data_IF_281180209271
#
_entry.id   IF_281180209271
#
_cell.length_a   1.000
_cell.length_b   1.000
_cell.length_c   1.000
_cell.angle_alpha   90.00
_cell.angle_beta   90.00
_cell.angle_gamma   90.00
#
_symmetry.space_group_name_H-M   'P 1'
#
loop_
_entity.id
_entity.type
_entity.pdbx_description
1 polymer ?
#
# COMPACT_ATOMS: atom_id res chain seq x y z
N UNK A 1 -14.41 -12.77 -9.72
CA UNK A 1 -13.75 -12.83 -9.12
C UNK A 1 -12.27 -12.03 -10.13
N UNK A 2 -12.34 -10.85 -10.53
CA UNK A 2 -10.85 -10.73 -11.08
C UNK A 2 -9.56 -10.08 -10.65
N UNK A 3 -8.73 -9.83 -10.62
CA UNK A 3 -6.95 -10.19 -10.16
C UNK A 3 -7.36 -8.65 -9.46
N UNK A 4 -8.21 -7.73 -9.77
CA UNK A 4 -8.24 -6.10 -9.66
C UNK A 4 -8.59 -5.66 -8.25
N UNK A 5 -9.39 -6.24 -7.08
CA UNK A 5 -9.27 -5.49 -5.98
C UNK A 5 -9.16 -6.90 -5.36
N UNK A 6 -8.38 -7.49 -5.28
CA UNK A 6 -7.71 -8.53 -3.82
C UNK A 6 -6.82 -7.81 -2.62
N UNK A 7 -7.11 -6.33 -2.96
CA UNK A 7 -6.48 -5.98 -1.67
C UNK A 7 -7.31 -4.61 -0.88
N UNK A 8 -8.69 -5.19 -1.03
CA UNK A 8 -9.74 -4.26 -0.53
C UNK A 8 -9.94 -2.97 -0.53
N UNK A 9 -9.71 -2.40 -1.33
CA UNK A 9 -10.07 -1.06 -1.96
C UNK A 9 -10.79 -0.93 -3.95
N UNK A 10 -11.73 -1.38 -4.03
CA UNK A 10 -11.90 -1.44 -5.80
C UNK A 10 -11.92 -0.02 -5.39
N UNK A 11 -12.61 1.05 -5.55
CA UNK A 11 -12.98 2.29 -5.54
C UNK A 11 -11.76 3.05 -5.40
N UNK A 12 -11.24 3.62 -6.23
CA UNK A 12 -10.07 4.85 -6.74
C UNK A 12 -10.30 5.82 -4.93
N UNK A 13 -9.34 6.82 -4.83
CA UNK A 13 -9.37 7.75 -3.76
C UNK A 13 -10.32 8.43 -4.01
N UNK A 14 -10.38 9.36 -5.73
CA UNK A 14 -11.31 10.60 -6.23
C UNK A 14 -12.65 10.26 -6.41
N UNK A 15 -13.32 8.44 -6.01
CA UNK A 15 -14.57 8.55 -6.33
C UNK A 15 -15.28 8.80 -4.75
N UNK A 16 -16.46 9.01 -4.71
CA UNK A 16 -17.51 9.05 -4.10
C UNK A 16 -17.89 7.67 -2.99
N UNK A 17 -17.85 7.60 -1.92
CA UNK A 17 -17.63 6.36 -0.82
C UNK A 17 -16.23 5.14 -1.14
N UNK A 18 -15.42 5.90 -1.33
CA UNK A 18 -14.12 5.44 -1.61
C UNK A 18 -13.14 5.45 0.24
N UNK A 19 -13.19 4.33 0.11
CA UNK A 19 -12.37 4.32 1.15
C UNK A 19 -10.86 3.53 1.32
N UNK A 20 -10.02 3.52 2.54
CA UNK A 20 -8.45 2.38 2.23
C UNK A 20 -8.91 1.25 2.52
N UNK A 21 -8.49 0.78 2.13
CA UNK A 21 -8.31 -1.16 1.83
C UNK A 21 -7.63 -2.09 2.82
N UNK A 22 -6.34 -1.08 3.37
CA UNK A 22 -5.78 -1.83 4.22
C UNK A 22 -5.19 -0.77 5.00
N UNK A 23 -3.98 -0.77 5.95
CA UNK A 23 -2.89 -0.32 6.62
C UNK A 23 -1.68 -1.62 6.73
N UNK A 24 -0.37 -0.60 6.43
CA UNK A 24 0.47 -1.70 6.12
C UNK A 24 2.10 -0.37 6.43
N UNK A 25 1.50 0.22 8.22
CA UNK A 25 2.21 0.86 8.65
C UNK A 25 2.73 0.00 10.56
N UNK A 26 3.99 0.45 10.92
CA UNK A 26 4.39 -0.45 12.47
C UNK A 26 3.38 -0.15 13.57
N UNK A 27 2.21 0.93 13.45
CA UNK A 27 1.11 1.12 14.66
C UNK A 27 -0.38 0.51 14.10
N UNK A 28 -0.11 -0.15 14.51
CA UNK A 28 -1.80 -0.96 14.07
C UNK A 28 -2.83 0.13 14.79
N UNK A 29 -2.69 0.93 16.10
CA UNK A 29 -3.78 1.63 16.65
C UNK A 29 -4.26 2.56 15.14
N UNK A 30 -3.24 3.16 14.51
CA UNK A 30 -3.36 4.59 14.31
C UNK A 30 -4.29 4.55 12.78
N UNK A 31 -5.06 3.37 12.86
CA UNK A 31 -5.57 3.04 11.08
C UNK A 31 -6.80 3.33 11.25
N UNK A 32 -8.02 3.43 12.33
CA UNK A 32 -9.05 3.37 12.36
C UNK A 32 -10.12 2.34 11.69
N UNK A 33 -9.04 1.23 12.47
CA UNK A 33 -9.87 -0.49 12.56
C UNK A 33 -9.64 -0.98 11.01
N UNK A 34 -9.20 -0.48 9.89
CA UNK A 34 -8.03 -0.96 8.59
C UNK A 34 -7.29 -2.28 8.95
N UNK A 35 -7.98 -3.53 8.14
CA UNK A 35 -7.02 -4.85 8.29
C UNK A 35 -5.07 -4.49 8.30
N UNK A 36 -4.43 -5.09 9.20
CA UNK A 36 -3.22 -4.26 9.62
C UNK A 36 -2.36 -5.45 8.58
N UNK A 37 -2.04 -5.21 7.81
CA UNK A 37 -1.32 -6.47 6.67
C UNK A 37 0.05 -6.71 7.17
N UNK A 38 1.03 -6.10 8.02
CA UNK A 38 1.83 -6.80 8.92
C UNK A 38 1.73 -7.58 9.75
N UNK A 39 0.22 -8.15 10.18
CA UNK A 39 0.00 -9.12 11.38
C UNK A 39 0.15 -10.19 10.56
N UNK A 40 0.77 -11.23 11.01
CA UNK A 40 0.69 -12.84 10.24
C UNK A 40 -0.55 -14.01 10.85
N UNK A 41 -1.03 -13.35 11.70
CA UNK A 41 -2.06 -14.19 12.04
C UNK A 41 -3.39 -14.20 11.22
N UNK A 42 -3.65 -12.70 11.28
CA UNK A 42 -4.17 -11.91 9.83
C UNK A 42 -4.45 -12.58 8.42
N UNK A 43 -3.05 -11.98 8.05
CA UNK A 43 -2.68 -12.42 7.30
C UNK A 43 -2.53 -14.05 6.43
N UNK A 44 -2.73 -14.98 7.75
CA UNK A 44 -2.84 -16.30 7.38
C UNK A 44 -4.09 -16.69 7.32
N UNK A 45 -5.04 -16.17 8.18
CA UNK A 45 -6.51 -16.46 8.15
C UNK A 45 -7.00 -16.18 6.52
N UNK A 46 -6.51 -14.96 6.60
CA UNK A 46 -6.64 -14.05 4.96
C UNK A 46 -6.68 -15.10 3.61
N UNK A 47 -5.31 -15.88 3.73
CA UNK A 47 -4.75 -16.59 2.67
C UNK A 47 -6.00 -18.28 2.83
N UNK A 48 -6.43 -18.65 3.78
CA UNK A 48 -7.02 -19.98 3.56
C UNK A 48 -8.74 -19.22 3.01
N UNK A 49 -9.12 -18.11 2.59
CA UNK A 49 -10.23 -17.68 2.54
C UNK A 49 -10.48 -17.24 0.94
N UNK A 50 -11.20 -18.29 -0.04
CA UNK A 50 -11.09 -17.65 -1.71
C UNK A 50 -11.40 -15.89 -1.82
N UNK A 51 -11.04 -14.97 -2.09
CA UNK A 51 -11.38 -13.79 -2.49
C UNK A 51 -11.46 -13.20 -1.67
N UNK A 52 -10.71 -13.33 -0.20
CA UNK A 52 -10.63 -12.53 0.61
C UNK A 52 -9.45 -11.53 0.06
N UNK A 53 -9.18 -10.26 1.13
CA UNK A 53 -7.90 -9.22 0.64
C UNK A 53 -7.03 -10.06 1.07
N UNK A 54 -5.85 -10.26 0.24
CA UNK A 54 -4.93 -10.43 -0.30
C UNK A 54 -3.81 -9.86 0.44
N UNK A 55 -2.96 -10.39 1.74
CA UNK A 55 -2.32 -10.26 2.55
C UNK A 55 -0.87 -9.85 1.66
N UNK A 56 0.23 -9.10 0.71
CA UNK A 56 1.38 -9.21 0.06
C UNK A 56 1.85 -10.72 1.49
N UNK A 57 2.86 -11.13 0.66
CA UNK A 57 3.57 -11.95 1.05
C UNK A 57 4.44 -11.62 2.14
N UNK A 58 4.58 -12.35 3.44
CA UNK A 58 5.18 -11.96 4.59
C UNK A 58 6.47 -12.46 4.13
N UNK A 59 7.71 -11.48 4.87
CA UNK A 59 9.10 -12.12 4.39
C UNK A 59 8.92 -12.81 5.62
N UNK A 60 9.91 -14.27 4.66
CA UNK A 60 10.10 -15.53 5.57
C UNK A 60 11.19 -15.04 6.49
N UNK A 61 10.67 -15.34 7.55
CA UNK A 61 11.24 -15.77 9.27
C UNK A 61 12.34 -16.46 8.91
N UNK A 62 13.23 -16.16 8.78
CA UNK A 62 14.46 -17.30 8.67
C UNK A 62 14.40 -17.98 10.11
N UNK A 63 13.78 -18.87 10.75
CA UNK A 63 13.39 -19.54 11.87
C UNK A 63 14.88 -20.18 12.10
N UNK A 64 15.66 -18.61 12.76
CA UNK A 64 17.27 -19.22 13.95
C UNK A 64 17.05 -20.82 14.59
N UNK A 65 16.87 -21.82 13.49
CA UNK A 65 17.37 -23.05 14.17
C UNK A 65 18.65 -22.95 14.51
N UNK A 66 18.96 -23.11 16.20
CA UNK A 66 20.03 -22.82 16.64
C UNK A 66 20.55 -24.52 16.65
N UNK A 67 21.87 -24.19 16.34
CA UNK A 67 22.54 -25.41 15.54
C UNK A 67 22.78 -27.02 16.40
N UNK A 68 21.99 -28.08 15.93
CA UNK A 68 22.07 -29.22 16.60
C UNK A 68 23.14 -29.27 15.30
N UNK A 69 24.55 -30.19 16.14
CA UNK A 69 25.60 -30.57 15.75
C UNK A 69 25.90 -31.58 14.82
N UNK A 70 26.18 -31.77 13.60
CA UNK A 70 26.52 -32.91 13.12
C UNK A 70 25.41 -32.97 11.41
N UNK A 71 26.06 -32.11 10.62
CA UNK A 71 25.74 -33.15 8.93
C UNK A 71 26.48 -31.68 8.42
N UNK A 72 26.91 -32.48 7.18
CA UNK A 72 27.89 -31.70 5.84
C UNK A 72 26.81 -30.55 5.62
N UNK A 73 28.01 -29.65 4.83
CA UNK A 73 26.96 -28.00 4.28
C UNK A 73 26.46 -28.47 2.92
N UNK A 74 25.11 -28.58 2.91
CA UNK A 74 24.47 -28.52 1.44
C UNK A 74 24.42 -27.16 1.10
N UNK A 75 24.71 -26.51 0.22
CA UNK A 75 24.50 -24.84 -0.58
C UNK A 75 23.14 -25.09 -0.09
N UNK A 76 22.36 -23.80 0.64
CA UNK A 76 21.28 -23.31 0.93
C UNK A 76 21.10 -22.59 -0.56
N UNK A 77 20.26 -22.37 -0.91
CA UNK A 77 19.61 -21.47 -1.73
C UNK A 77 19.80 -20.14 -1.07
N UNK A 78 20.60 -19.19 -1.14
CA UNK A 78 19.63 -18.02 -0.83
C UNK A 78 18.32 -17.13 -1.63
N UNK A 79 17.55 -16.98 -0.31
CA UNK A 79 16.76 -16.12 -0.92
C UNK A 79 16.38 -15.16 -1.15
N UNK A 80 17.15 -14.65 -2.29
CA UNK A 80 17.01 -13.11 -2.84
C UNK A 80 15.81 -12.67 -3.19
N UNK A 81 15.33 -11.66 -1.76
CA UNK A 81 14.20 -10.83 -2.02
C UNK A 81 14.82 -9.94 -3.45
N UNK A 82 13.97 -9.59 -4.51
CA UNK A 82 14.31 -9.04 -5.48
C UNK A 82 14.54 -7.20 -4.58
N UNK A 83 15.54 -6.95 -4.85
CA UNK A 83 15.76 -5.29 -4.86
C UNK A 83 14.97 -4.30 -5.57
N UNK A 84 14.20 -4.01 -5.16
CA UNK A 84 13.76 -2.53 -6.18
C UNK A 84 14.34 -1.23 -6.11
N UNK A 85 14.39 -0.71 -7.05
CA UNK A 85 14.89 0.91 -6.75
C UNK A 85 13.54 1.63 -7.22
N UNK A 86 13.20 2.59 -6.54
CA UNK A 86 11.97 3.46 -6.83
C UNK A 86 12.53 4.80 -7.08
N UNK A 87 12.22 5.38 -8.42
CA UNK A 87 12.75 6.79 -8.84
C UNK A 87 11.40 8.21 -8.52
N UNK A 88 11.73 8.94 -7.92
CA UNK A 88 10.55 10.26 -7.54
C UNK A 88 10.25 10.41 -9.57
N UNK A 89 9.44 10.74 -9.82
CA UNK A 89 8.52 11.27 -10.64
C UNK A 89 8.31 12.86 -10.79
N UNK A 90 7.59 12.92 -9.37
CA UNK A 90 7.44 14.16 -8.88
C UNK A 90 6.74 14.02 -7.37
N UNK A 91 7.59 15.81 -7.36
CA UNK A 91 6.90 15.77 -5.34
C UNK A 91 6.28 17.18 -4.83
N UNK A 92 6.10 16.88 -3.76
CA UNK A 92 5.01 18.82 -3.19
C UNK A 92 3.80 18.61 -4.14
N UNK A 93 3.45 18.11 -5.05
CA UNK A 93 2.00 18.91 -5.24
C UNK A 93 0.82 18.73 -4.51
N UNK A 94 -0.27 19.10 -5.29
CA UNK A 94 -1.43 19.57 -4.23
C UNK A 94 -2.43 18.55 -4.40
N UNK A 95 -2.05 17.69 -5.46
CA UNK A 95 -3.08 16.56 -6.36
C UNK A 95 -2.69 15.20 -6.17
N UNK A 96 -3.48 14.21 -5.82
CA UNK A 96 -3.11 12.55 -5.82
C UNK A 96 -2.79 12.27 -7.57
N UNK A 97 -2.82 11.29 -7.89
CA UNK A 97 -2.92 10.58 -8.98
C UNK A 97 -4.42 10.18 -9.30
N UNK A 98 -5.22 10.31 -10.86
CA UNK A 98 -6.22 10.18 -11.32
C UNK A 98 -5.83 9.75 -12.29
N UNK A 99 -5.91 8.68 -13.08
CA UNK A 99 -5.24 7.87 -14.40
C UNK A 99 -5.77 6.78 -13.99
N UNK A 100 -5.30 5.91 -15.19
CA UNK A 100 -5.84 4.30 -15.76
C UNK A 100 -4.86 3.73 -14.78
N UNK A 101 -4.75 1.87 -14.75
CA UNK A 101 -4.06 1.46 -13.87
C UNK A 101 -4.29 1.27 -12.56
N UNK A 102 -5.33 1.68 -12.32
CA UNK A 102 -5.36 1.72 -10.31
C UNK A 102 -5.72 0.46 -9.91
N UNK A 103 -4.86 -0.12 -9.01
CA UNK A 103 -5.16 -1.56 -8.32
C UNK A 103 -5.45 -1.15 -7.27
N UNK A 104 -5.41 -0.25 -6.06
CA UNK A 104 -5.64 -0.55 -4.55
C UNK A 104 -5.37 0.81 -4.18
N UNK A 105 -5.41 1.37 -2.68
CA UNK A 105 -4.69 2.20 -1.78
C UNK A 105 -5.45 1.71 -0.57
N UNK A 106 -3.73 2.43 0.23
CA UNK A 106 -4.47 2.06 1.90
C UNK A 106 -3.46 3.34 2.40
N UNK A 107 -3.32 3.38 3.35
CA UNK A 107 -3.01 4.26 4.78
C UNK A 107 -1.30 3.15 5.02
N UNK A 108 -0.53 4.20 5.27
CA UNK A 108 1.00 4.02 5.25
C UNK A 108 1.90 4.63 6.62
N UNK A 109 2.78 4.86 6.87
CA UNK A 109 3.26 5.02 8.18
C UNK A 109 4.54 6.17 7.19
N UNK A 110 5.10 5.49 5.93
CA UNK A 110 6.44 6.04 5.67
C UNK A 110 6.20 5.80 3.91
N UNK A 111 6.85 6.49 3.15
CA UNK A 111 6.86 6.17 1.52
C UNK A 111 7.80 4.68 1.61
N UNK A 112 8.76 4.64 2.28
CA UNK A 112 8.99 3.00 2.37
C UNK A 112 8.09 2.05 2.66
N UNK A 113 6.85 2.19 3.43
CA UNK A 113 6.31 1.13 3.69
C UNK A 113 5.18 1.25 1.96
N UNK A 114 5.00 2.34 1.83
CA UNK A 114 3.95 2.15 0.61
C UNK A 114 5.21 1.35 -0.55
N UNK A 115 6.09 1.26 -0.92
CA UNK A 115 7.09 1.08 -1.94
C UNK A 115 6.66 -0.79 -1.43
N UNK A 116 7.21 -1.14 -0.41
CA UNK A 116 7.30 -2.42 0.36
C UNK A 116 5.92 -2.64 0.05
N UNK A 117 4.63 -2.35 0.08
CA UNK A 117 3.37 -2.64 -0.41
C UNK A 117 3.66 -3.10 -1.77
N UNK A 118 3.74 -2.23 -2.52
CA UNK A 118 3.88 -2.13 -4.02
C UNK A 118 4.93 -3.41 -4.51
N UNK A 119 6.55 -3.65 -3.81
CA UNK A 119 6.68 -4.83 -4.05
C UNK A 119 6.16 -6.37 -3.72
N UNK A 120 5.26 -6.15 -3.52
CA UNK A 120 4.26 -7.59 -3.05
C UNK A 120 3.14 -7.38 -3.72
N UNK A 121 2.66 -6.18 -4.08
CA UNK A 121 1.37 -6.41 -5.54
C UNK A 121 1.73 -6.84 -6.78
N UNK A 122 0.92 -7.71 -7.18
CA UNK A 122 1.17 -7.92 -8.79
C UNK A 122 0.82 -7.07 -9.87
N UNK A 123 2.00 -6.69 -10.79
CA UNK A 123 1.93 -5.76 -11.43
C UNK A 123 1.95 -4.52 -10.72
N UNK A 124 2.23 -3.96 -9.33
CA UNK A 124 2.40 -2.68 -8.92
C UNK A 124 3.84 -2.25 -9.77
N UNK A 125 3.73 -0.91 -10.19
CA UNK A 125 4.90 -0.35 -11.02
C UNK A 125 5.26 0.51 -10.98
N UNK A 126 4.36 1.53 -10.13
CA UNK A 126 4.21 3.00 -9.77
C UNK A 126 3.39 2.99 -8.69
N UNK A 127 3.25 4.49 -7.55
CA UNK A 127 2.91 4.20 -6.32
C UNK A 127 2.88 6.27 -6.61
N UNK A 128 1.31 6.20 -5.86
CA UNK A 128 1.21 7.77 -5.56
C UNK A 128 1.04 7.86 -4.28
N UNK A 129 2.30 8.90 -3.03
CA UNK A 129 1.56 8.82 -1.82
C UNK A 129 1.15 10.40 -1.14
N UNK A 130 0.35 10.52 -0.39
CA UNK A 130 0.01 12.17 -0.46
C UNK A 130 -1.01 11.78 1.03
N UNK A 131 -0.96 13.32 1.50
CA UNK A 131 -2.13 13.45 2.36
C UNK A 131 -3.05 14.20 2.17
N UNK A 132 -4.55 13.20 2.97
CA UNK A 132 -5.97 13.28 2.72
C UNK A 132 -6.13 14.07 3.48
N UNK A 133 -5.62 15.58 3.74
CA UNK A 133 -6.03 16.12 5.10
C UNK A 133 -7.88 16.32 5.46
N UNK A 134 -8.15 15.82 6.31
CA UNK A 134 -9.92 16.13 6.47
C UNK A 134 -10.51 14.76 5.94
N UNK A 135 -9.82 14.15 5.03
CA UNK A 135 -10.27 12.48 4.44
C UNK A 135 -10.06 11.79 4.92
N UNK A 136 -10.33 10.54 5.28
CA UNK A 136 -9.97 9.20 5.60
C UNK A 136 -10.37 9.14 6.92
N UNK A 137 -11.46 9.66 7.52
CA UNK A 137 -11.90 10.00 8.95
C UNK A 137 -11.05 10.92 9.34
N UNK A 138 -9.89 11.96 9.19
CA UNK A 138 -9.56 12.76 9.64
C UNK A 138 -7.53 11.86 10.09
N UNK A 139 -7.67 10.82 9.39
CA UNK A 139 -6.19 10.00 9.51
C UNK A 139 -5.21 10.85 9.21
N UNK A 140 -4.16 11.41 10.00
CA UNK A 140 -2.60 11.95 9.58
C UNK A 140 -1.63 11.09 8.95
N UNK A 141 -2.27 10.08 8.78
CA UNK A 141 -1.41 8.83 8.29
C UNK A 141 -0.96 8.96 6.38
N UNK A 142 -0.12 8.94 5.80
CA UNK A 142 0.16 8.86 4.29
C UNK A 142 -0.73 8.14 3.42
N UNK A 143 -1.14 8.61 2.73
CA UNK A 143 -2.28 7.31 1.47
C UNK A 143 -1.33 7.11 0.68
N UNK A 144 -1.14 5.59 0.41
CA UNK A 144 -0.47 5.14 -0.78
C UNK A 144 -1.29 4.52 -1.42
N UNK A 145 -1.46 4.98 -2.78
CA UNK A 145 -2.34 4.51 -4.11
C UNK A 145 -1.68 4.04 -5.11
N UNK A 146 -1.62 2.61 -5.66
CA UNK A 146 -0.76 1.61 -6.14
C UNK A 146 -1.43 1.47 -8.14
N UNK A 147 -0.36 1.44 -8.64
CA UNK A 147 -0.70 1.46 -9.76
C UNK A 147 0.05 0.92 -10.76
N UNK A 148 -0.96 -0.02 -11.61
CA UNK A 148 0.09 -0.44 -12.89
C UNK A 148 0.26 -0.29 -14.29
N UNK A 149 -0.08 1.00 -14.11
CA UNK A 149 0.95 2.37 -15.25
C UNK A 149 1.42 3.21 -14.24
N UNK A 150 2.76 3.77 -15.27
CA UNK A 150 3.32 4.88 -14.89
C UNK A 150 2.73 5.98 -14.90
N UNK A 151 2.53 7.27 -14.05
CA UNK A 151 2.15 8.41 -14.07
C UNK A 151 3.05 9.41 -13.67
N UNK A 152 2.75 10.58 -14.84
CA UNK A 152 3.47 12.26 -13.68
C UNK A 152 2.66 12.74 -13.24
N UNK A 153 3.39 13.74 -13.01
CA UNK A 153 2.80 15.18 -12.67
C UNK A 153 1.53 15.55 -13.47
N UNK A 154 1.44 15.24 -14.26
CA UNK A 154 0.40 16.20 -15.26
C UNK A 154 -1.21 15.27 -14.80
N UNK A 155 -0.92 13.90 -14.56
CA UNK A 155 -2.34 12.93 -13.73
C UNK A 155 -2.18 13.52 -12.24
N UNK A 156 -1.94 14.37 -11.70
CA UNK A 156 -2.22 14.90 -10.53
C UNK A 156 -3.11 15.69 -10.52
N UNK A 157 -4.09 15.53 -10.67
CA UNK A 157 -5.19 16.41 -11.07
C UNK A 157 -6.35 16.26 -9.88
N UNK A 158 -6.51 15.06 -9.14
CA UNK A 158 -7.50 14.83 -7.98
C UNK A 158 -6.75 15.55 -6.60
N UNK A 159 -7.70 16.97 -6.57
CA UNK A 159 -7.21 17.56 -5.48
C UNK A 159 -8.36 18.13 -4.15
N UNK A 160 -8.74 16.26 -4.29
CA UNK A 160 -9.89 16.57 -2.75
C UNK A 160 -11.29 17.13 -3.34
N UNK A 161 -12.13 17.86 -2.27
CA UNK A 161 -13.24 18.34 -2.51
C UNK A 161 -14.53 17.89 -2.14
N UNK A 162 -13.95 16.62 -1.44
CA UNK A 162 -15.37 15.59 -1.11
C UNK A 162 -15.72 16.13 0.35
N UNK A 163 -16.76 16.63 0.62
CA UNK A 163 -17.15 16.93 2.09
C UNK A 163 -17.53 15.75 2.69
N UNK A 164 -16.69 15.81 3.97
CA UNK A 164 -17.15 14.65 4.82
C UNK A 164 -17.90 14.26 6.17
N UNK A 165 -18.78 13.56 7.07
CA UNK A 165 -19.18 13.63 7.38
C UNK A 165 -19.41 15.06 8.50
N UNK A 166 -18.04 15.45 9.53
CA UNK A 166 -18.43 16.36 9.96
C UNK A 166 -18.48 17.73 9.15
N UNK A 167 -18.79 17.83 8.16
CA UNK A 167 -18.93 18.95 6.98
C UNK A 167 -17.51 19.80 6.51
N UNK A 168 -16.33 19.03 7.42
CA UNK A 168 -15.10 19.28 6.65
C UNK A 168 -15.34 19.36 5.28
N UNK A 169 -14.35 19.78 4.58
CA UNK A 169 -14.08 18.88 3.09
C UNK A 169 -12.50 18.83 2.89
N UNK A 170 -12.38 17.39 2.45
CA UNK A 170 -10.81 17.43 2.00
C UNK A 170 -10.23 18.20 0.92
N UNK A 171 -8.51 18.08 1.06
CA UNK A 171 -8.08 18.69 0.28
C UNK A 171 -6.53 17.69 0.10
N UNK A 172 -6.32 17.45 -1.09
CA UNK A 172 -4.14 16.85 -1.25
C UNK A 172 -3.28 17.49 -0.99
N UNK A 173 -2.27 17.03 -0.17
CA UNK A 173 -1.23 18.36 -0.10
C UNK A 173 0.16 17.16 -0.49
N UNK A 174 1.00 17.20 -0.38
CA UNK A 174 2.74 16.73 -0.24
C UNK A 174 2.55 15.86 -0.98
N UNK A 175 2.02 15.75 -2.11
CA UNK A 175 1.64 14.55 -3.05
C UNK A 175 3.24 14.39 -3.98
N UNK A 176 3.40 12.94 -3.75
CA UNK A 176 4.54 12.62 -4.98
C UNK A 176 4.12 10.96 -5.91
N UNK A 177 5.12 11.04 -6.17
CA UNK A 177 5.23 9.81 -7.37
C UNK A 177 6.08 8.89 -7.27
N UNK A 178 6.37 8.06 -7.71
CA UNK A 178 7.61 7.28 -7.79
C UNK A 178 7.25 5.73 -8.68
N UNK A 179 8.62 5.55 -9.80
CA UNK A 179 8.18 4.17 -10.51
C UNK A 179 8.75 3.56 -10.02
N UNK A 180 9.16 2.25 -10.01
CA UNK A 180 9.47 1.21 -9.78
C UNK A 180 10.82 0.38 -10.47
#
# INVERSE_FOLDING_TARGET
>A
LSASNSHGAPIPPTSAGSRPGWYYGDDPGSADNLPWLKDSDLCASLAQTPGALRCPPAPTKVTKSHPRRSAAPTPTPSSTTPSYVYWPVFSGLKGAIEGSGYLTYGLVDTVSDCEAMCNKVSSCVFINTYHDVNGKNGSPLLTCSLYSTVHTAADATNKGGQTQPNGSVDYITDSAGYVK
#
